data_IF_645969003067
#
_entry.id   IF_645969003067
#
_cell.length_a   1.000
_cell.length_b   1.000
_cell.length_c   1.000
_cell.angle_alpha   90.00
_cell.angle_beta   90.00
_cell.angle_gamma   90.00
#
_symmetry.space_group_name_H-M   'P 1'
#
loop_
_entity.id
_entity.type
_entity.pdbx_description
1 polymer ?
#
# COMPACT_ATOMS: atom_id res chain seq x y z
N UNK A 1 12.40 20.80 -7.68
CA UNK A 1 11.78 19.55 -7.64
C UNK A 1 10.18 19.94 -7.16
N UNK A 2 9.08 19.80 -7.90
CA UNK A 2 7.58 19.47 -6.98
C UNK A 2 7.72 18.00 -6.59
N UNK A 3 7.55 18.28 -5.00
CA UNK A 3 7.39 16.73 -4.40
C UNK A 3 6.06 16.62 -4.75
N UNK A 4 5.35 15.52 -4.88
CA UNK A 4 4.01 14.91 -5.10
C UNK A 4 3.78 14.51 -3.80
N UNK A 5 3.04 14.63 -2.84
CA UNK A 5 2.92 14.21 -1.97
C UNK A 5 1.81 13.27 -2.07
N UNK A 6 2.06 12.03 -1.60
CA UNK A 6 1.06 10.80 -1.88
C UNK A 6 0.55 10.68 -0.54
N UNK A 7 -0.70 10.15 -0.04
CA UNK A 7 -1.27 9.52 0.81
C UNK A 7 -1.16 8.23 0.65
N UNK A 8 -0.86 6.85 0.92
CA UNK A 8 -1.13 5.68 0.49
C UNK A 8 -1.61 4.96 1.79
N UNK A 9 -2.76 4.40 1.32
CA UNK A 9 -3.42 3.37 2.71
C UNK A 9 -3.13 1.95 2.27
N UNK A 10 -2.87 0.89 3.04
CA UNK A 10 -2.90 -0.59 2.50
C UNK A 10 -4.36 -0.79 2.11
N UNK A 11 -5.26 -0.56 2.36
CA UNK A 11 -6.65 -0.48 1.60
C UNK A 11 -6.57 -0.19 0.02
N UNK A 12 -6.35 0.56 -0.11
CA UNK A 12 -5.80 1.06 -1.78
C UNK A 12 -4.94 0.29 -2.52
N UNK A 13 -3.65 -0.38 -1.63
CA UNK A 13 -2.81 -1.09 -2.23
C UNK A 13 -3.48 -2.35 -2.49
N UNK A 14 -3.95 -3.08 -1.63
CA UNK A 14 -5.00 -4.41 -1.50
C UNK A 14 -5.52 -4.39 -2.87
N UNK A 15 -7.31 -3.12 -2.79
CA UNK A 15 -7.54 -2.95 -4.04
C UNK A 15 -6.97 -2.85 -5.39
N UNK A 16 -6.17 -2.16 -5.58
CA UNK A 16 -5.19 -2.06 -6.83
C UNK A 16 -4.38 -3.56 -7.29
N UNK A 17 -3.86 -4.17 -6.22
CA UNK A 17 -3.62 -6.13 -6.60
C UNK A 17 -4.95 -6.27 -6.60
N UNK A 18 -6.03 -6.58 -6.95
CA UNK A 18 -7.17 -6.97 -6.47
C UNK A 18 -6.92 -6.76 -8.09
N UNK A 19 -7.54 -5.42 -8.27
CA UNK A 19 -7.90 -5.50 -9.93
C UNK A 19 -6.93 -5.98 -11.03
N UNK A 20 -5.42 -5.48 -10.62
CA UNK A 20 -4.45 -6.10 -11.30
C UNK A 20 -4.32 -7.40 -11.75
N UNK A 21 -4.48 -8.34 -10.45
CA UNK A 21 -4.50 -9.72 -10.55
C UNK A 21 -5.69 -10.31 -11.44
N UNK A 22 -6.85 -10.06 -11.03
CA UNK A 22 -8.08 -10.02 -11.38
C UNK A 22 -8.24 -9.82 -13.34
N UNK A 23 -7.06 -8.63 -14.14
CA UNK A 23 -6.92 -8.00 -14.55
C UNK A 23 -6.05 -9.51 -15.71
N UNK A 24 -5.27 -9.80 -15.06
CA UNK A 24 -4.21 -11.12 -15.44
C UNK A 24 -4.97 -12.46 -15.38
N UNK A 25 -5.87 -12.87 -15.13
CA UNK A 25 -6.50 -13.79 -15.11
C UNK A 25 -5.95 -14.63 -13.36
N UNK A 26 -5.67 -14.38 -12.58
CA UNK A 26 -5.57 -14.61 -10.92
C UNK A 26 -6.87 -14.48 -10.63
N UNK A 27 -7.16 -15.51 -9.40
CA UNK A 27 -8.20 -15.14 -8.14
C UNK A 27 -7.42 -15.43 -7.24
N UNK A 28 -7.17 -13.79 -6.74
CA UNK A 28 -6.87 -14.02 -4.91
C UNK A 28 -8.04 -13.89 -4.16
N UNK A 29 -6.68 -14.67 -3.30
CA UNK A 29 -8.04 -14.35 -2.02
C UNK A 29 -7.70 -13.04 -1.44
N UNK A 30 -8.75 -12.51 0.01
CA UNK A 30 -8.69 -11.42 0.94
C UNK A 30 -7.29 -11.59 1.44
N UNK A 31 -6.90 -12.61 2.14
CA UNK A 31 -5.75 -12.92 3.14
C UNK A 31 -4.66 -12.44 2.29
N UNK A 32 -4.23 -13.40 1.03
CA UNK A 32 -3.60 -13.35 0.04
C UNK A 32 -2.78 -11.58 -0.79
N UNK A 33 -4.08 -10.37 -0.11
CA UNK A 33 -3.89 -9.56 -1.21
C UNK A 33 -4.15 -8.47 0.37
N UNK A 34 -4.51 -9.15 1.95
CA UNK A 34 -3.79 -7.73 2.73
C UNK A 34 -2.08 -8.12 3.09
N UNK A 35 -2.32 -9.16 2.64
CA UNK A 35 -0.49 -9.83 2.70
C UNK A 35 0.27 -8.82 1.94
N UNK A 36 -0.48 -8.80 0.48
CA UNK A 36 0.37 -8.01 -0.41
C UNK A 36 0.38 -6.86 0.00
N UNK A 37 -0.04 -6.51 0.77
CA UNK A 37 -0.67 -4.43 0.58
C UNK A 37 0.37 -4.52 2.02
N UNK A 38 0.12 -5.36 3.08
CA UNK A 38 1.50 -5.17 3.91
C UNK A 38 2.78 -5.09 3.46
N UNK A 39 3.26 -6.29 2.89
CA UNK A 39 4.89 -6.40 2.32
C UNK A 39 5.27 -5.34 1.34
N UNK A 40 3.96 -5.00 0.44
CA UNK A 40 4.43 -3.74 -0.38
C UNK A 40 4.42 -2.34 0.50
N UNK A 41 3.45 -1.83 1.29
CA UNK A 41 3.60 -1.05 2.17
C UNK A 41 5.25 -0.73 3.04
N UNK A 42 5.21 -2.09 3.50
CA UNK A 42 6.58 -2.32 4.25
C UNK A 42 7.79 -1.85 3.63
N UNK A 43 7.84 -2.50 2.14
CA UNK A 43 8.68 -2.34 1.18
C UNK A 43 8.54 -0.32 0.59
N UNK A 44 8.05 0.57 0.70
CA UNK A 44 7.56 1.54 0.13
C UNK A 44 8.03 2.45 1.51
N UNK A 45 8.28 2.28 2.70
CA UNK A 45 8.82 2.61 4.16
C UNK A 45 10.13 2.35 3.63
N UNK A 46 10.83 1.00 3.41
CA UNK A 46 11.96 0.55 3.50
C UNK A 46 13.15 1.52 2.31
N UNK A 47 12.26 1.48 1.09
CA UNK A 47 12.89 2.75 -0.05
C UNK A 47 12.69 4.09 0.55
N UNK A 48 12.19 4.75 1.47
CA UNK A 48 12.03 5.53 1.92
C UNK A 48 11.34 6.45 0.69
N UNK A 49 10.35 5.78 0.92
CA UNK A 49 9.19 6.53 -0.62
C UNK A 49 7.56 7.34 -0.05
N UNK A 50 7.48 6.08 0.96
CA UNK A 50 6.43 7.09 2.13
C UNK A 50 6.95 6.87 3.70
N UNK A 51 6.35 7.87 4.19
CA UNK A 51 6.81 7.79 5.48
C UNK A 51 5.10 7.96 6.19
N UNK A 52 5.87 6.69 7.65
CA UNK A 52 4.57 6.55 8.02
C UNK A 52 4.42 7.49 8.80
N UNK A 53 3.09 8.29 8.78
CA UNK A 53 2.77 9.85 9.56
C UNK A 53 1.65 9.02 10.82
N UNK A 54 2.64 9.05 11.43
CA UNK A 54 2.36 8.57 13.38
C UNK A 54 1.75 9.97 13.61
N UNK A 55 0.33 10.07 13.30
CA UNK A 55 -0.30 11.47 14.40
C UNK A 55 0.43 11.38 15.78
N UNK A 56 1.55 12.44 15.72
CA UNK A 56 2.27 12.72 17.14
C UNK A 56 1.68 14.12 17.52
N UNK A 57 0.13 13.84 17.57
CA UNK A 57 -0.40 15.35 18.31
C UNK A 57 -1.14 15.01 19.24
N UNK A 58 -0.76 13.84 20.33
CA UNK A 58 -1.01 13.86 21.55
C UNK A 58 -0.42 14.22 22.53
N UNK A 59 -0.57 15.32 22.53
CA UNK A 59 -0.07 16.25 24.62
C UNK A 59 -1.02 15.96 25.26
#
# INVERSE_FOLDING_TARGET
MKEIEVIIDTEEIAEFFYQELIRRGFVPTQEELEELADITFDYLLEKCIIDEEIDIDGE
#
